data_IF_384480531619
#
_entry.id   IF_384480531619
#
_cell.length_a   1.000
_cell.length_b   1.000
_cell.length_c   1.000
_cell.angle_alpha   90.00
_cell.angle_beta   90.00
_cell.angle_gamma   90.00
#
_symmetry.space_group_name_H-M   'P 1'
#
loop_
_entity.id
_entity.type
_entity.pdbx_description
1 polymer ?
#
# COMPACT_ATOMS: atom_id res chain seq x y z
N UNK A 1 6.88 -16.78 18.71
CA UNK A 1 7.53 -15.66 18.21
C UNK A 1 7.18 -15.62 16.57
N UNK A 2 7.50 -16.27 15.82
CA UNK A 2 7.44 -16.38 14.51
C UNK A 2 5.84 -16.41 13.95
N UNK A 3 5.12 -17.18 15.04
CA UNK A 3 3.65 -16.98 14.29
C UNK A 3 3.09 -15.03 14.65
N UNK A 4 3.52 -14.26 14.91
CA UNK A 4 3.21 -13.09 15.09
C UNK A 4 3.89 -12.66 14.16
N UNK A 5 5.35 -12.48 13.66
CA UNK A 5 5.46 -12.11 12.49
C UNK A 5 4.90 -12.92 11.22
N UNK A 6 4.41 -13.65 11.23
CA UNK A 6 3.97 -14.37 9.98
C UNK A 6 2.09 -13.48 9.92
N UNK A 7 1.96 -13.38 11.26
CA UNK A 7 0.30 -13.08 11.18
C UNK A 7 0.54 -11.17 11.03
N UNK A 8 1.30 -11.04 11.50
CA UNK A 8 1.61 -9.10 10.90
C UNK A 8 2.12 -9.14 9.25
N UNK A 9 3.10 -9.99 8.64
CA UNK A 9 3.33 -10.25 6.88
C UNK A 9 1.76 -10.53 6.38
N UNK A 10 1.22 -11.22 7.24
CA UNK A 10 -0.21 -11.72 6.24
C UNK A 10 -1.42 -10.39 6.33
N UNK A 11 -1.38 -9.84 7.53
CA UNK A 11 -1.98 -8.59 7.47
C UNK A 11 -1.53 -7.42 6.53
N UNK A 12 -0.53 -7.17 6.47
CA UNK A 12 0.29 -6.15 5.56
C UNK A 12 0.03 -6.73 4.39
N UNK A 13 -0.16 -7.69 3.86
CA UNK A 13 -0.39 -8.12 2.30
C UNK A 13 -1.94 -7.33 2.42
N UNK A 14 -2.85 -8.00 2.76
CA UNK A 14 -3.96 -7.71 2.81
C UNK A 14 -4.35 -6.28 2.42
N UNK A 15 -3.63 -5.37 3.63
CA UNK A 15 -3.85 -4.00 3.47
C UNK A 15 -3.15 -3.69 2.23
N UNK A 16 -2.14 -4.02 1.70
CA UNK A 16 -1.93 -3.66 0.36
C UNK A 16 -2.29 -3.66 -0.67
N UNK A 17 -3.07 -5.17 -0.90
CA UNK A 17 -4.17 -5.37 -1.78
C UNK A 17 -5.21 -4.77 -1.87
N UNK A 18 -5.90 -4.34 -0.38
CA UNK A 18 -7.60 -3.60 -0.25
C UNK A 18 -6.67 -2.08 -0.73
N UNK A 19 -5.21 -1.71 -0.22
CA UNK A 19 -5.18 -0.32 -0.77
C UNK A 19 -5.02 -0.18 -1.93
N UNK A 20 -4.55 -0.54 -2.71
CA UNK A 20 -4.27 -0.90 -3.84
C UNK A 20 -5.57 -1.06 -5.23
N UNK A 21 -6.34 -1.53 -4.50
CA UNK A 21 -7.62 -2.24 -4.74
C UNK A 21 -8.99 -0.93 -5.05
N UNK A 22 -8.67 -0.09 -3.63
CA UNK A 22 -8.86 0.82 -3.86
C UNK A 22 -9.56 2.43 -4.89
N UNK A 23 -8.37 2.31 -5.83
CA UNK A 23 -8.25 3.30 -6.46
C UNK A 23 -9.20 2.97 -7.53
N UNK A 24 -9.98 2.22 -8.81
CA UNK A 24 -10.77 1.97 -9.37
C UNK A 24 -12.26 2.59 -8.73
N UNK A 25 -12.62 3.00 -7.59
CA UNK A 25 -13.32 3.60 -6.44
C UNK A 25 -13.09 5.03 -7.22
N UNK A 26 -12.46 5.53 -6.79
CA UNK A 26 -12.27 6.69 -7.18
C UNK A 26 -12.81 7.50 -8.77
N UNK A 27 -14.07 7.86 -8.60
CA UNK A 27 -14.33 8.41 -10.13
C UNK A 27 -14.00 9.64 -10.39
N UNK A 28 -12.92 10.20 -11.08
CA UNK A 28 -12.71 11.51 -11.61
C UNK A 28 -12.45 11.24 -13.17
N UNK A 29 -13.15 12.06 -14.02
CA UNK A 29 -12.80 12.25 -15.12
C UNK A 29 -11.13 13.19 -15.68
N UNK A 30 -10.51 12.26 -15.85
CA UNK A 30 -8.79 11.91 -16.34
C UNK A 30 -8.48 13.20 -15.51
N UNK A 31 -8.05 13.15 -13.80
CA UNK A 31 -7.20 13.93 -13.00
C UNK A 31 -5.99 13.33 -13.42
N UNK A 32 -5.40 15.02 -13.99
CA UNK A 32 -3.76 14.66 -13.84
C UNK A 32 -2.75 15.53 -12.59
N UNK A 33 -1.87 15.48 -11.98
CA UNK A 33 -0.92 15.86 -10.77
C UNK A 33 0.71 16.06 -11.67
N UNK A 34 0.86 17.65 -11.74
CA UNK A 34 2.35 17.40 -12.30
C UNK A 34 2.69 17.17 -13.91
N UNK A 35 1.77 16.62 -14.89
CA UNK A 35 1.40 16.41 -15.95
C UNK A 35 1.19 14.46 -16.07
N UNK A 36 1.35 13.88 -15.15
CA UNK A 36 1.02 12.43 -14.82
C UNK A 36 -0.26 12.36 -14.41
N UNK A 37 -0.82 11.56 -15.17
CA UNK A 37 -2.38 10.62 -14.67
C UNK A 37 -2.06 10.28 -13.22
N UNK A 38 -3.47 10.71 -12.87
CA UNK A 38 -3.51 10.97 -11.27
C UNK A 38 -2.98 8.94 -10.65
N UNK A 39 -3.23 8.16 -11.55
CA UNK A 39 -3.04 6.32 -11.57
C UNK A 39 -2.26 6.34 -10.75
N UNK A 40 -0.85 7.00 -11.83
CA UNK A 40 1.24 6.87 -11.58
C UNK A 40 1.23 7.95 -9.94
N UNK A 41 0.45 8.77 -9.96
CA UNK A 41 0.76 9.61 -9.03
C UNK A 41 0.21 8.89 -7.52
N UNK A 42 -0.78 8.06 -7.57
CA UNK A 42 -1.35 7.36 -6.66
C UNK A 42 -0.70 6.11 -6.60
N UNK A 43 0.08 5.42 -7.47
CA UNK A 43 1.41 4.02 -7.47
C UNK A 43 2.20 4.50 -6.60
N UNK A 44 2.64 5.40 -7.05
CA UNK A 44 4.39 5.92 -5.87
C UNK A 44 3.74 6.49 -4.78
N UNK A 45 2.88 7.24 -4.46
CA UNK A 45 2.17 7.29 -3.07
C UNK A 45 2.08 6.07 -2.12
N UNK A 46 1.64 4.93 -3.11
CA UNK A 46 1.36 3.56 -2.57
C UNK A 46 2.60 2.41 -2.34
N UNK A 47 3.41 3.25 -3.45
CA UNK A 47 4.82 2.61 -2.92
C UNK A 47 5.92 2.85 -1.37
N UNK A 48 5.73 4.37 -1.34
CA UNK A 48 6.04 5.05 -0.30
C UNK A 48 5.20 4.72 1.13
N UNK A 49 3.99 4.25 1.37
CA UNK A 49 2.89 3.30 1.98
C UNK A 49 3.20 2.27 2.61
N UNK A 50 3.10 1.06 1.16
CA UNK A 50 3.85 -0.39 1.36
C UNK A 50 4.85 -0.07 2.14
N UNK A 51 6.31 0.19 1.94
CA UNK A 51 7.32 0.85 2.58
C UNK A 51 7.46 1.08 3.92
N UNK A 52 6.75 1.58 4.27
CA UNK A 52 6.49 1.99 5.95
C UNK A 52 5.91 0.37 6.71
N UNK A 53 4.54 0.09 5.72
CA UNK A 53 4.05 -0.84 6.45
C UNK A 53 5.07 -2.43 6.71
N UNK A 54 5.83 -2.18 5.81
CA UNK A 54 6.74 -3.46 5.49
C UNK A 54 7.97 -2.98 7.08
N UNK A 55 8.17 -2.13 6.79
CA UNK A 55 9.20 -1.58 7.92
C UNK A 55 8.36 -1.64 9.21
N UNK A 56 7.69 -1.61 9.20
CA UNK A 56 6.92 -1.62 10.93
C UNK A 56 6.83 -2.94 11.11
N UNK A 57 6.92 -4.40 9.88
CA UNK A 57 6.34 -5.79 10.25
C UNK A 57 8.15 -6.11 10.68
N UNK A 58 9.20 -5.65 9.96
CA UNK A 58 10.18 -6.09 10.15
C UNK A 58 10.86 -5.86 11.55
N UNK A 59 10.38 -4.94 12.11
CA UNK A 59 10.65 -4.63 13.51
C UNK A 59 9.51 -5.35 14.73
N UNK A 60 8.74 -6.39 13.88
CA UNK A 60 8.00 -7.88 14.93
C UNK A 60 8.98 -8.44 14.98
N UNK A 61 9.52 -9.27 16.15
CA UNK A 61 10.21 -9.92 16.65
C UNK A 61 9.77 -11.39 16.37
N UNK A 62 11.04 -11.97 14.96
CA UNK A 62 9.96 -13.31 15.20
C UNK A 62 10.73 -14.30 16.32
#
# INVERSE_FOLDING_TARGET
MKQKYYIAVFIALILDIVLYSVFPVYNIATPSIGGLPFFYVYQIIMLAVTAVIYLIVAFIKG
#
